data_IF_391319728232
#
_entry.id   IF_391319728232
#
_cell.length_a   1.000
_cell.length_b   1.000
_cell.length_c   1.000
_cell.angle_alpha   90.00
_cell.angle_beta   90.00
_cell.angle_gamma   90.00
#
_symmetry.space_group_name_H-M   'P 1'
#
loop_
_entity.id
_entity.type
_entity.pdbx_description
1 polymer ?
#
# COMPACT_ATOMS: atom_id res chain seq x y z
N UNK A 1 -5.17 -16.91 4.21
CA UNK A 1 -5.46 -15.91 5.27
C UNK A 1 -4.25 -16.61 6.60
N UNK A 2 -4.93 -17.40 7.06
CA UNK A 2 -4.73 -17.87 8.77
C UNK A 2 -3.09 -18.57 9.15
N UNK A 3 -2.73 -19.06 8.02
CA UNK A 3 -1.79 -19.60 7.89
C UNK A 3 -0.07 -18.51 7.83
N UNK A 4 -0.88 -17.05 6.85
CA UNK A 4 0.28 -15.86 6.92
C UNK A 4 0.18 -15.39 7.70
N UNK A 5 -1.58 -15.26 8.72
CA UNK A 5 -0.97 -14.43 10.30
C UNK A 5 -0.48 -15.55 11.18
N UNK A 6 -0.24 -17.02 10.95
CA UNK A 6 0.63 -17.70 12.26
C UNK A 6 2.13 -16.94 11.91
N UNK A 7 2.35 -17.46 10.64
CA UNK A 7 3.80 -16.90 10.09
C UNK A 7 4.06 -15.46 10.32
N UNK A 8 3.20 -14.63 10.40
CA UNK A 8 3.34 -13.19 10.89
C UNK A 8 3.66 -12.96 12.08
N UNK A 9 2.99 -13.75 13.33
CA UNK A 9 3.03 -14.09 14.22
C UNK A 9 4.38 -14.88 14.94
N UNK A 10 5.17 -15.46 14.46
CA UNK A 10 6.74 -16.12 14.66
C UNK A 10 7.62 -14.96 14.37
N UNK A 11 7.19 -13.79 13.17
CA UNK A 11 8.33 -13.00 12.55
C UNK A 11 8.36 -11.25 12.97
N UNK A 12 6.71 -11.29 13.55
CA UNK A 12 6.82 -10.19 13.31
C UNK A 12 6.53 -9.25 14.59
N UNK A 13 7.01 -8.83 15.43
CA UNK A 13 6.87 -8.65 16.89
C UNK A 13 5.44 -7.59 16.73
N UNK A 14 4.97 -8.12 18.40
CA UNK A 14 3.50 -7.14 18.65
C UNK A 14 3.58 -5.68 18.51
N UNK A 15 4.70 -5.04 18.98
CA UNK A 15 5.34 -4.13 19.11
C UNK A 15 4.72 -3.07 17.58
N UNK A 16 5.54 -3.64 17.04
CA UNK A 16 5.96 -3.40 15.15
C UNK A 16 4.42 -3.33 14.22
N UNK A 17 3.80 -4.47 14.89
CA UNK A 17 2.21 -5.09 14.29
C UNK A 17 1.12 -3.46 15.22
N UNK A 18 0.88 -3.39 16.46
CA UNK A 18 0.14 -2.48 17.01
C UNK A 18 0.54 -1.08 16.85
N UNK A 19 1.99 -0.84 16.30
CA UNK A 19 2.45 0.33 15.78
C UNK A 19 1.96 0.66 14.23
N UNK A 20 2.04 -0.23 13.42
CA UNK A 20 1.33 -0.20 12.06
C UNK A 20 -0.12 -0.14 11.77
N UNK A 21 -0.68 -0.91 12.56
CA UNK A 21 -2.16 -0.86 12.92
C UNK A 21 -2.92 0.26 13.21
N UNK A 22 -2.09 0.43 14.39
CA UNK A 22 -2.43 2.13 15.17
C UNK A 22 -2.39 3.50 14.15
N UNK A 23 -1.57 3.46 12.96
CA UNK A 23 -1.08 4.46 11.81
C UNK A 23 -2.00 4.12 10.73
N UNK A 24 -2.54 3.30 10.35
CA UNK A 24 -3.15 2.90 9.93
C UNK A 24 -5.12 3.20 10.16
N UNK A 25 -5.06 2.98 11.74
CA UNK A 25 -6.48 3.18 11.99
C UNK A 25 -6.89 4.76 11.93
N UNK A 26 -5.85 5.26 12.12
CA UNK A 26 -5.90 6.75 12.45
C UNK A 26 -5.85 7.68 11.45
N UNK A 27 -6.33 6.84 10.07
CA UNK A 27 -6.40 7.29 8.77
C UNK A 27 -7.92 7.61 8.24
N UNK A 28 -8.05 9.71 7.85
CA UNK A 28 -9.61 9.50 7.41
C UNK A 28 -10.19 8.64 6.79
N UNK A 29 -12.00 8.72 6.55
CA UNK A 29 -12.05 8.24 5.20
C UNK A 29 -11.18 9.04 4.20
N UNK A 30 -11.03 8.07 2.51
CA UNK A 30 -11.07 9.09 1.41
C UNK A 30 -12.31 10.27 1.27
N UNK A 31 -11.99 11.46 0.55
CA UNK A 31 -13.02 12.66 0.50
C UNK A 31 -12.05 13.02 -0.97
N UNK A 32 -13.26 13.80 -1.24
CA UNK A 32 -12.83 14.84 -2.26
C UNK A 32 -13.04 16.14 -1.81
N UNK A 33 -11.85 16.96 -1.84
CA UNK A 33 -12.00 18.18 -1.61
C UNK A 33 -11.13 19.12 -2.43
N UNK A 34 -11.84 20.40 -2.73
CA UNK A 34 -11.08 21.45 -3.31
C UNK A 34 -10.45 21.00 -5.00
N UNK A 35 -11.41 20.45 -5.38
CA UNK A 35 -11.11 19.46 -6.45
C UNK A 35 -10.05 18.24 -6.73
N UNK A 36 -9.52 17.92 -5.56
CA UNK A 36 -8.71 17.33 -5.75
C UNK A 36 -9.37 16.12 -4.21
N UNK A 37 -8.30 14.76 -4.78
CA UNK A 37 -8.50 13.69 -3.92
C UNK A 37 -7.74 13.20 -2.45
N UNK A 38 -8.67 13.45 -1.72
CA UNK A 38 -7.67 13.15 -0.43
C UNK A 38 -7.68 11.45 -0.21
N UNK A 39 -6.73 10.92 -0.63
CA UNK A 39 -6.69 9.41 -0.78
C UNK A 39 -5.88 8.65 0.79
N UNK A 40 -6.67 8.07 1.88
CA UNK A 40 -5.69 7.61 2.93
C UNK A 40 -4.76 6.02 2.21
N UNK A 41 -3.74 6.25 1.94
CA UNK A 41 -2.75 5.42 1.36
C UNK A 41 -1.51 4.51 2.73
N UNK A 42 -1.28 3.39 2.20
CA UNK A 42 -0.26 2.74 2.50
C UNK A 42 0.58 3.15 1.26
N UNK A 43 1.75 3.38 1.29
CA UNK A 43 2.75 4.21 0.77
C UNK A 43 4.11 3.05 0.67
N UNK A 44 4.91 2.78 -0.26
CA UNK A 44 5.75 2.04 -0.47
C UNK A 44 6.91 2.48 -1.71
N UNK A 45 7.99 3.02 -0.87
CA UNK A 45 8.69 4.08 -1.50
C UNK A 45 9.96 2.97 -2.73
N UNK A 46 9.83 3.59 -4.01
CA UNK A 46 10.75 3.12 -5.09
C UNK A 46 12.00 3.83 -4.39
N UNK A 47 13.05 2.11 -4.82
CA UNK A 47 14.45 2.60 -4.20
C UNK A 47 15.34 2.58 -5.58
N UNK A 48 14.86 1.61 -6.28
CA UNK A 48 15.30 1.36 -7.88
C UNK A 48 14.14 1.17 -9.00
N UNK A 49 14.42 1.58 -9.70
CA UNK A 49 13.81 1.71 -10.94
C UNK A 49 14.87 1.52 -12.22
N UNK A 50 14.30 0.03 -13.05
CA UNK A 50 15.21 -0.34 -14.01
C UNK A 50 14.22 -0.43 -15.33
N UNK A 51 14.93 -0.37 -16.77
CA UNK A 51 14.15 -1.07 -17.84
C UNK A 51 14.87 -1.81 -18.30
N UNK A 52 13.16 -2.94 -18.55
CA UNK A 52 13.82 -4.34 -18.49
C UNK A 52 13.39 -4.60 -20.28
N UNK A 53 13.16 -3.61 -21.03
CA UNK A 53 12.92 -3.80 -22.09
C UNK A 53 11.55 -3.09 -22.70
N UNK A 54 11.31 -3.75 -23.85
CA UNK A 54 9.62 -3.10 -24.58
C UNK A 54 9.25 -4.25 -24.72
N UNK A 55 7.90 -4.25 -24.41
CA UNK A 55 6.39 -5.32 -24.59
C UNK A 55 5.86 -4.91 -25.72
N UNK A 56 6.06 -3.94 -26.35
CA UNK A 56 5.47 -3.41 -27.50
C UNK A 56 6.03 -2.25 -28.25
N UNK A 57 6.07 -1.53 -29.08
CA UNK A 57 6.39 -0.31 -29.81
C UNK A 57 6.68 1.07 -29.07
N UNK A 58 5.27 0.76 -28.07
CA UNK A 58 4.84 1.94 -27.25
C UNK A 58 4.90 1.67 -25.55
N UNK A 59 5.37 0.25 -25.50
CA UNK A 59 5.20 0.26 -24.15
C UNK A 59 6.34 -0.36 -23.43
N UNK A 60 6.93 0.21 -22.47
CA UNK A 60 8.15 -0.15 -21.30
C UNK A 60 7.64 -1.03 -20.55
N UNK A 61 8.72 -1.99 -20.15
CA UNK A 61 8.74 -3.14 -19.35
C UNK A 61 9.87 -2.75 -17.82
N UNK A 62 8.65 -2.16 -16.90
CA UNK A 62 9.96 -1.57 -15.89
C UNK A 62 9.82 -2.53 -14.51
N UNK A 63 10.99 -2.56 -14.01
CA UNK A 63 11.53 -3.44 -13.00
C UNK A 63 11.69 -2.36 -11.71
N UNK A 64 11.31 -2.51 -10.36
CA UNK A 64 11.26 -1.72 -9.55
C UNK A 64 11.58 -2.75 -8.55
N UNK A 65 12.50 -1.81 -7.39
CA UNK A 65 12.89 -2.25 -5.96
C UNK A 65 12.12 -1.74 -4.90
N UNK A 66 11.33 -2.00 -4.48
CA UNK A 66 9.96 -1.42 -3.59
C UNK A 66 10.67 -1.70 -2.11
N UNK A 67 10.40 -0.89 -1.07
CA UNK A 67 10.26 -1.23 0.06
C UNK A 67 9.20 -1.77 0.87
N UNK A 68 9.34 -3.27 1.18
CA UNK A 68 8.59 -3.55 1.82
C UNK A 68 7.52 -4.69 0.90
N UNK A 69 7.49 -4.47 -0.89
CA UNK A 69 7.16 -4.91 -1.49
C UNK A 69 8.15 -6.26 -2.11
N UNK A 70 9.35 -5.55 -2.26
CA UNK A 70 10.53 -5.90 -3.08
C UNK A 70 10.54 -6.08 -4.24
N UNK A 71 10.98 -6.78 -5.16
CA UNK A 71 11.01 -6.76 -6.87
C UNK A 71 9.46 -6.64 -7.41
N UNK A 72 9.11 -5.41 -8.17
CA UNK A 72 7.67 -5.62 -8.75
C UNK A 72 7.78 -5.00 -10.36
N UNK A 73 7.56 -5.97 -11.07
CA UNK A 73 7.61 -5.84 -12.58
C UNK A 73 6.05 -5.01 -12.84
N UNK A 74 6.32 -4.31 -14.05
CA UNK A 74 4.85 -3.78 -14.66
C UNK A 74 5.06 -3.09 -15.92
N UNK A 75 4.50 -2.77 -16.51
CA UNK A 75 4.18 -2.06 -18.01
C UNK A 75 3.59 -0.61 -18.31
N UNK A 76 3.90 0.27 -18.90
CA UNK A 76 3.64 1.53 -19.07
C UNK A 76 4.06 2.46 -20.25
N UNK A 77 3.17 3.28 -20.64
CA UNK A 77 3.35 4.02 -22.08
C UNK A 77 4.26 5.56 -22.03
N UNK A 78 3.72 5.66 -20.31
CA UNK A 78 5.03 6.76 -20.05
C UNK A 78 6.30 6.24 -19.42
N UNK A 79 7.16 7.42 -19.99
CA UNK A 79 8.72 7.51 -19.46
C UNK A 79 8.90 7.65 -18.93
N UNK A 80 8.76 6.93 -17.91
CA UNK A 80 9.34 6.75 -16.55
C UNK A 80 11.00 6.83 -16.18
N UNK A 81 11.72 7.26 -17.20
CA UNK A 81 13.18 7.81 -17.33
C UNK A 81 13.61 8.32 -15.92
N UNK A 82 14.28 7.90 -15.67
CA UNK A 82 14.96 8.75 -14.11
C UNK A 82 15.58 9.77 -14.20
N UNK A 83 14.41 11.34 -14.40
CA UNK A 83 15.32 12.58 -14.04
C UNK A 83 15.53 13.23 -12.35
N UNK A 84 16.72 13.42 -12.32
CA UNK A 84 17.39 13.91 -10.98
C UNK A 84 16.83 13.86 -9.86
N UNK A 85 15.16 14.03 -9.98
CA UNK A 85 14.57 14.24 -8.55
C UNK A 85 13.21 13.58 -8.14
N UNK A 86 12.23 12.42 -9.27
CA UNK A 86 11.42 12.48 -9.17
C UNK A 86 11.56 11.44 -8.03
N UNK A 87 10.32 11.45 -6.78
CA UNK A 87 10.03 10.19 -5.85
C UNK A 87 8.98 9.65 -6.80
N UNK A 88 9.39 8.38 -6.39
CA UNK A 88 7.85 7.65 -7.06
C UNK A 88 7.98 6.49 -5.78
N UNK A 89 6.57 6.57 -5.54
CA UNK A 89 5.91 5.92 -4.90
C UNK A 89 4.77 4.31 -5.33
N UNK A 90 5.12 3.35 -4.68
CA UNK A 90 3.43 2.40 -5.19
C UNK A 90 2.34 3.03 -3.87
N UNK A 91 1.01 3.18 -4.43
CA UNK A 91 0.21 3.32 -3.26
C UNK A 91 -0.58 2.69 -3.25
N UNK A 92 -1.16 2.13 -1.77
CA UNK A 92 -2.08 0.90 -2.11
C UNK A 92 -3.20 1.71 -1.05
N UNK A 93 -4.18 2.51 -1.79
CA UNK A 93 -6.09 2.95 -1.27
C UNK A 93 -6.38 2.28 -0.01
N UNK A 94 -6.29 2.46 1.35
CA UNK A 94 -6.28 1.96 2.79
C UNK A 94 -7.95 2.54 2.99
N UNK A 95 -8.88 2.28 1.90
CA UNK A 95 -10.33 2.19 1.81
C UNK A 95 -11.12 1.61 3.10
N UNK A 96 -11.51 2.43 4.39
CA UNK A 96 -12.54 1.61 5.36
C UNK A 96 -13.42 0.25 5.09
N UNK A 97 -13.72 0.28 3.60
CA UNK A 97 -14.73 -0.93 2.96
C UNK A 97 -13.96 -1.87 2.24
N UNK A 98 -12.36 -1.66 2.12
CA UNK A 98 -10.77 -2.77 2.32
C UNK A 98 -10.99 -3.31 3.44
N UNK A 99 -11.30 -2.55 4.62
CA UNK A 99 -11.03 -2.92 5.95
C UNK A 99 -11.85 -4.46 6.36
N UNK A 100 -13.14 -4.58 5.61
CA UNK A 100 -14.10 -5.52 5.80
C UNK A 100 -14.88 -5.24 6.76
N UNK A 101 -16.05 -5.38 7.04
CA UNK A 101 -17.06 -5.20 8.26
C UNK A 101 -16.09 -4.95 9.35
N UNK A 102 -16.07 -3.71 10.24
CA UNK A 102 -15.36 -3.25 10.89
C UNK A 102 -15.89 -3.99 12.13
N UNK A 103 -15.78 -4.92 12.98
CA UNK A 103 -15.88 -5.37 14.57
C UNK A 103 -16.09 -4.48 15.62
N UNK A 104 -16.41 -2.97 14.87
CA UNK A 104 -17.07 -2.27 15.97
C UNK A 104 -18.44 -2.53 16.62
N UNK A 105 -18.16 -3.34 17.69
CA UNK A 105 -19.68 -3.71 18.19
C UNK A 105 -21.09 -3.77 17.72
N UNK A 106 -21.62 -4.43 16.72
CA UNK A 106 -23.38 -4.04 16.95
C UNK A 106 -23.65 -4.29 18.16
N UNK A 107 -24.49 -3.18 17.90
CA UNK A 107 -25.15 -3.16 19.38
C UNK A 107 -26.76 -4.12 19.57
N UNK A 108 -26.38 -5.29 19.34
CA UNK A 108 -27.41 -6.33 19.25
C UNK A 108 -26.25 -7.62 19.51
N UNK A 109 -26.10 -7.47 21.24
CA UNK A 109 -26.44 -8.94 22.19
C UNK A 109 -25.92 -10.36 21.62
N UNK A 110 -25.05 -10.32 20.40
CA UNK A 110 -24.35 -11.85 20.26
C UNK A 110 -22.67 -11.39 20.21
N UNK A 111 -22.28 -12.30 21.53
CA UNK A 111 -20.93 -11.75 21.75
C UNK A 111 -20.00 -12.41 21.01
N UNK A 112 -19.41 -11.28 19.78
CA UNK A 112 -18.44 -12.28 18.82
C UNK A 112 -17.53 -11.62 19.57
N UNK A 113 -16.62 -12.60 19.51
CA UNK A 113 -15.16 -13.11 20.56
C UNK A 113 -14.15 -11.68 19.97
N UNK A 114 -13.92 -11.05 21.31
CA UNK A 114 -13.40 -10.12 21.44
C UNK A 114 -12.00 -10.31 20.62
N UNK A 115 -11.21 -9.56 19.47
CA UNK A 115 -10.07 -9.87 19.08
C UNK A 115 -9.23 -9.11 19.51
N UNK A 116 -7.90 -10.13 19.95
CA UNK A 116 -7.19 -8.69 20.87
C UNK A 116 -6.46 -8.23 19.62
N UNK A 117 -6.21 -7.17 19.89
CA UNK A 117 -5.41 -5.95 19.34
C UNK A 117 -4.57 -6.41 18.49
N UNK A 118 -3.44 -7.66 19.03
CA UNK A 118 -2.87 -7.80 18.45
C UNK A 118 -3.28 -8.77 17.19
N UNK A 119 -4.25 -9.71 17.17
CA UNK A 119 -4.65 -10.11 16.43
C UNK A 119 -5.09 -9.36 15.48
N UNK A 120 -5.75 -8.65 15.51
CA UNK A 120 -6.32 -7.58 14.76
C UNK A 120 -5.60 -6.86 13.87
N UNK A 121 -4.34 -6.46 14.02
CA UNK A 121 -3.33 -5.70 13.89
C UNK A 121 -2.96 -6.85 12.83
N UNK A 122 -2.28 -7.86 13.15
CA UNK A 122 -1.85 -9.26 12.16
C UNK A 122 -2.78 -9.27 11.00
N UNK A 123 -4.02 -9.20 11.23
CA UNK A 123 -5.38 -9.28 10.15
C UNK A 123 -5.28 -8.58 9.54
N UNK A 124 -4.57 -7.31 9.50
CA UNK A 124 -4.56 -5.91 8.71
C UNK A 124 -2.98 -6.02 7.68
N UNK A 125 -2.22 -6.39 9.09
CA UNK A 125 -0.86 -6.69 8.06
C UNK A 125 -1.20 -7.83 7.08
N UNK A 126 -1.85 -8.98 7.52
CA UNK A 126 -1.67 -10.17 6.04
C UNK A 126 -3.11 -9.68 5.62
N UNK A 127 -3.91 -8.77 5.32
CA UNK A 127 -3.94 -8.17 4.36
C UNK A 127 -3.33 -7.38 3.28
N UNK A 128 -2.23 -6.59 3.88
CA UNK A 128 -1.05 -6.14 2.66
C UNK A 128 0.12 -7.09 2.37
N UNK A 129 -0.05 -8.56 3.19
CA UNK A 129 0.31 -9.49 2.68
C UNK A 129 -0.16 -10.41 1.19
N UNK A 130 -1.59 -9.78 0.76
CA UNK A 130 -2.27 -10.22 -0.58
C UNK A 130 -1.82 -9.70 -1.58
N UNK A 131 -2.30 -10.05 -2.91
CA UNK A 131 -1.93 -9.51 -3.52
C UNK A 131 -3.19 -8.13 -3.60
N UNK A 132 -2.46 -7.03 -4.35
CA UNK A 132 -3.32 -5.69 -4.79
C UNK A 132 -2.65 -4.94 -5.86
N UNK A 133 -4.23 -4.05 -6.12
CA UNK A 133 -3.75 -2.96 -7.09
C UNK A 133 -3.37 -1.68 -6.42
N UNK A 134 -2.08 -1.06 -7.27
CA UNK A 134 -1.22 -0.36 -6.77
C UNK A 134 -1.34 0.70 -7.80
N UNK A 135 -1.27 2.16 -7.33
CA UNK A 135 -1.66 3.51 -8.11
C UNK A 135 0.45 3.68 -7.79
N UNK A 136 0.76 3.64 -8.74
CA UNK A 136 2.05 4.59 -9.26
C UNK A 136 2.44 5.91 -9.51
N UNK A 137 2.41 6.57 -8.53
CA UNK A 137 2.35 7.77 -8.12
C UNK A 137 3.94 8.57 -7.98
N UNK A 138 4.14 9.78 -8.73
CA UNK A 138 5.40 10.65 -8.74
C UNK A 138 5.09 12.03 -7.72
N UNK A 139 5.57 11.60 -6.89
CA UNK A 139 5.56 13.29 -6.16
C UNK A 139 6.47 14.11 -6.89
N UNK A 140 5.21 16.05 -6.79
CA UNK A 140 5.77 16.25 -7.10
C UNK A 140 6.34 17.36 -6.03
N UNK A 141 7.09 18.88 -6.81
CA UNK A 141 7.78 19.27 -5.89
C UNK A 141 6.96 20.58 -4.70
N UNK A 142 5.69 21.00 -5.72
CA UNK A 142 4.30 21.27 -4.31
C UNK A 142 3.54 20.24 -2.82
N UNK A 143 4.65 18.80 -3.36
CA UNK A 143 4.17 17.81 -2.39
C UNK A 143 3.01 17.21 -2.69
N UNK A 144 2.37 17.55 -3.67
CA UNK A 144 1.09 16.83 -4.23
C UNK A 144 1.70 15.59 -4.88
N UNK A 145 0.89 14.36 -5.31
CA UNK A 145 1.25 13.42 -5.89
C UNK A 145 0.20 13.22 -7.42
N UNK A 146 1.04 13.14 -8.51
CA UNK A 146 0.04 12.91 -9.74
C UNK A 146 0.36 11.28 -10.28
N UNK A 147 -1.08 10.69 -10.27
CA UNK A 147 -0.87 9.21 -10.61
C UNK A 147 -0.13 9.35 -12.30
N UNK A 148 0.87 8.19 -12.05
CA UNK A 148 1.25 8.13 -13.96
C UNK A 148 0.97 6.10 -14.08
N UNK A 149 1.44 5.78 -14.61
CA UNK A 149 0.74 4.64 -15.34
C UNK A 149 -0.13 4.32 -15.26
N UNK A 150 -1.28 5.18 -15.64
CA UNK A 150 -2.96 4.68 -15.39
C UNK A 150 -3.77 4.04 -16.00
N UNK A 151 -2.65 3.68 -17.31
CA UNK A 151 -3.67 3.03 -18.45
C UNK A 151 -3.51 1.44 -17.85
N UNK A 152 -2.38 1.20 -17.33
CA UNK A 152 -2.53 -0.32 -16.93
C UNK A 152 -2.87 -0.64 -15.70
N UNK A 153 -3.66 -2.06 -14.93
CA UNK A 153 -3.44 -2.32 -13.64
C UNK A 153 -2.35 -2.34 -12.84
N UNK A 154 -1.77 -2.46 -12.17
CA UNK A 154 -0.15 -2.70 -11.69
C UNK A 154 -0.37 -3.64 -10.26
N UNK A 155 -0.45 -4.75 -10.40
CA UNK A 155 -0.70 -5.77 -9.27
C UNK A 155 0.74 -6.41 -8.33
N UNK A 156 0.73 -5.86 -7.18
CA UNK A 156 1.98 -6.36 -6.90
C UNK A 156 1.63 -7.23 -6.15
N UNK A 157 2.45 -8.27 -5.52
CA UNK A 157 2.48 -9.21 -4.96
C UNK A 157 1.45 -9.48 -3.26
N UNK A 158 2.08 -7.94 -3.19
CA UNK A 158 1.38 -7.83 -1.36
C UNK A 158 3.12 -7.54 -0.37
N UNK A 159 2.98 -7.51 0.57
CA UNK A 159 3.94 -7.85 1.60
C UNK A 159 5.25 -8.86 2.01
N UNK A 160 5.94 -8.68 1.82
CA UNK A 160 6.96 -10.10 2.10
C UNK A 160 6.74 -10.56 3.72
N UNK A 161 7.73 -11.42 3.88
CA UNK A 161 7.32 -11.47 5.53
C UNK A 161 8.34 -11.04 6.38
N UNK A 162 9.64 -10.25 5.68
CA UNK A 162 10.50 -9.07 6.17
C UNK A 162 9.59 -7.53 6.38
N UNK A 163 8.81 -7.59 7.46
CA UNK A 163 8.11 -6.25 7.44
C UNK A 163 8.64 -5.72 8.50
N UNK A 164 9.10 -4.22 8.54
CA UNK A 164 9.86 -3.15 9.25
C UNK A 164 8.32 -1.97 9.68
N UNK A 165 8.82 -1.43 10.32
CA UNK A 165 8.04 0.04 10.43
C UNK A 165 8.56 0.85 9.47
N UNK A 166 9.96 1.32 9.03
CA UNK A 166 10.40 1.98 8.14
C UNK A 166 9.81 1.35 6.65
N UNK A 167 9.21 0.38 6.12
CA UNK A 167 8.67 0.06 5.00
C UNK A 167 7.17 0.56 4.82
N UNK A 168 6.33 0.60 5.80
CA UNK A 168 5.01 1.23 6.02
C UNK A 168 4.69 2.52 5.98
N UNK A 169 4.25 3.29 5.39
CA UNK A 169 3.51 4.67 5.32
C UNK A 169 2.60 4.73 5.58
N UNK A 170 1.50 4.93 7.12
CA UNK A 170 -0.04 4.98 6.18
C UNK A 170 0.03 6.67 6.39
N UNK A 171 -0.13 7.28 5.18
CA UNK A 171 -0.69 8.70 4.83
C UNK A 171 -1.95 8.90 3.88
N UNK A 172 -2.40 10.29 3.97
CA UNK A 172 -3.33 10.94 2.79
C UNK A 172 -2.50 11.44 2.06
N UNK A 173 -2.56 10.82 0.56
CA UNK A 173 -2.48 11.35 -0.14
C UNK A 173 -2.98 12.66 -1.31
N UNK A 174 -2.68 13.74 -1.47
CA UNK A 174 -3.60 14.26 -2.65
C UNK A 174 -3.07 14.33 -4.40
N UNK A 175 -4.24 13.60 -4.21
CA UNK A 175 -4.01 13.46 -6.04
C UNK A 175 -4.51 14.02 -7.17
N UNK A 176 -3.97 14.31 -7.92
CA UNK A 176 -4.45 14.94 -9.35
C UNK A 176 -4.75 14.08 -10.29
#
# INVERSE_FOLDING_TARGET
MEIYIAELRSKLSREVALSISNQIDRLPPARFGTRRLHLPCIVFSVRKLDIHGRRSDNEKVYHAKVSGLGDVEFTTTDDLTPGKQKTLVFAHPWIRYIRGPSIVSSHLGTAVPRVGGYTRALQIIARLGQPFNALLLVQQPNGEYKRIAAENEIVVPGLGTNITRKNIRAQVLEIL
#
